data_IF_137399343421
#
_entry.id   IF_137399343421
#
_cell.length_a   1.000
_cell.length_b   1.000
_cell.length_c   1.000
_cell.angle_alpha   90.00
_cell.angle_beta   90.00
_cell.angle_gamma   90.00
#
_symmetry.space_group_name_H-M   'P 1'
#
loop_
_entity.id
_entity.type
_entity.pdbx_description
1 polymer ?
#
# COMPACT_ATOMS: atom_id res chain seq x y z
N UNK A 1 -0.28 27.12 -53.08
CA UNK A 1 0.21 25.65 -52.00
C UNK A 1 0.05 26.58 -50.75
N UNK A 2 -0.52 25.91 -49.83
CA UNK A 2 -0.68 25.96 -48.46
C UNK A 2 -0.38 25.52 -47.58
N UNK A 3 0.52 26.07 -47.17
CA UNK A 3 1.45 25.21 -45.71
C UNK A 3 0.29 26.12 -44.32
N UNK A 4 -0.08 24.83 -43.87
CA UNK A 4 -0.94 24.94 -42.70
C UNK A 4 0.16 24.34 -41.57
N UNK A 5 0.42 25.45 -40.73
CA UNK A 5 1.62 24.85 -39.20
C UNK A 5 0.54 24.67 -38.57
N UNK A 6 0.05 23.47 -37.80
CA UNK A 6 -0.59 23.35 -36.54
C UNK A 6 0.62 23.53 -35.68
N UNK A 7 0.35 24.37 -34.52
CA UNK A 7 0.76 23.95 -33.17
C UNK A 7 0.36 23.37 -32.39
N UNK A 8 0.66 21.97 -31.90
CA UNK A 8 0.54 21.15 -30.94
C UNK A 8 1.19 21.95 -29.51
N UNK A 9 0.29 22.59 -29.04
CA UNK A 9 0.79 22.97 -27.47
C UNK A 9 0.39 21.51 -26.32
N UNK A 10 1.87 21.02 -25.96
CA UNK A 10 1.71 19.98 -25.19
C UNK A 10 1.56 20.79 -23.73
N UNK A 11 0.31 20.07 -23.15
CA UNK A 11 0.06 20.76 -21.65
C UNK A 11 0.86 19.62 -20.64
N UNK A 12 2.14 19.69 -20.30
CA UNK A 12 2.58 18.67 -19.27
C UNK A 12 2.10 18.93 -18.04
N UNK A 13 0.93 17.74 -18.08
CA UNK A 13 -0.15 17.45 -16.56
C UNK A 13 0.66 16.53 -15.46
N UNK A 14 1.53 17.86 -14.80
CA UNK A 14 2.33 16.95 -13.63
C UNK A 14 1.20 16.45 -12.59
N UNK A 15 1.25 15.06 -12.95
CA UNK A 15 0.47 14.41 -12.09
C UNK A 15 1.43 14.09 -10.68
N UNK A 16 1.17 14.83 -9.81
CA UNK A 16 1.54 14.08 -8.43
C UNK A 16 1.09 13.09 -8.12
N UNK A 17 2.10 12.02 -7.82
CA UNK A 17 1.69 10.90 -7.44
C UNK A 17 0.99 10.97 -5.92
N UNK A 18 -0.01 11.67 -5.45
CA UNK A 18 -0.66 11.28 -4.22
C UNK A 18 -0.44 9.71 -3.66
N UNK A 19 0.68 9.97 -2.71
CA UNK A 19 0.47 8.52 -1.74
C UNK A 19 -0.99 8.05 -1.14
N UNK A 20 -1.42 6.86 -1.02
CA UNK A 20 -2.94 6.53 -1.23
C UNK A 20 -2.74 6.49 0.34
N UNK A 21 -3.99 7.18 1.37
CA UNK A 21 -3.69 7.12 2.59
C UNK A 21 -3.72 5.49 2.98
N UNK A 22 -3.08 5.08 4.05
CA UNK A 22 -3.36 3.65 4.64
C UNK A 22 -4.36 3.33 4.91
N UNK A 23 -5.21 2.88 3.68
CA UNK A 23 -6.93 2.77 3.53
C UNK A 23 -7.80 1.53 4.41
N UNK A 24 -7.01 0.69 5.37
CA UNK A 24 -7.18 -0.66 5.22
C UNK A 24 -7.79 0.04 6.85
N UNK A 25 -9.60 -0.23 6.93
CA UNK A 25 -10.02 -0.07 8.29
C UNK A 25 -10.21 -1.98 8.70
N UNK A 26 -9.99 -2.80 7.19
CA UNK A 26 -9.81 -4.04 8.12
C UNK A 26 -8.31 -4.63 8.46
N UNK A 27 -8.54 -5.69 8.75
CA UNK A 27 -7.08 -6.56 9.23
C UNK A 27 -6.56 -6.72 8.39
N UNK A 28 -4.88 -6.69 8.45
CA UNK A 28 -3.95 -6.89 7.09
C UNK A 28 -2.97 -8.13 7.45
N UNK A 29 -3.03 -9.05 6.78
CA UNK A 29 -2.45 -10.52 7.20
C UNK A 29 -1.14 -10.23 5.94
N UNK A 30 0.96 -10.05 7.06
CA UNK A 30 1.38 -9.65 6.20
C UNK A 30 2.68 -10.52 7.18
N UNK A 31 3.42 -10.84 6.17
CA UNK A 31 4.91 -11.23 6.59
C UNK A 31 5.36 -10.07 7.02
N UNK A 32 6.15 -9.74 9.04
CA UNK A 32 6.71 -8.99 9.15
C UNK A 32 8.27 -9.27 10.28
N UNK A 33 9.15 -8.57 10.37
CA UNK A 33 10.14 -8.35 11.19
C UNK A 33 10.87 -7.45 12.26
N UNK A 34 11.25 -7.60 12.98
CA UNK A 34 11.56 -6.64 14.15
C UNK A 34 12.85 -6.28 13.91
N UNK A 35 13.17 -5.16 12.98
CA UNK A 35 14.99 -4.62 12.74
C UNK A 35 15.33 -2.99 13.31
N UNK A 36 16.29 -3.21 13.64
CA UNK A 36 16.16 -1.87 14.62
C UNK A 36 15.63 -1.34 15.34
N UNK A 37 14.88 -2.12 16.06
CA UNK A 37 13.69 -1.47 16.80
C UNK A 37 12.59 -0.80 16.19
N UNK A 38 11.88 -1.33 14.77
CA UNK A 38 11.14 -0.96 14.49
C UNK A 38 10.37 -2.49 13.88
N UNK A 39 9.47 -2.81 13.92
CA UNK A 39 8.35 -3.62 12.87
C UNK A 39 8.82 -2.94 11.30
N UNK A 40 8.96 -3.95 10.61
CA UNK A 40 9.26 -4.25 8.97
C UNK A 40 8.04 -4.85 8.60
N UNK A 41 7.38 -4.30 7.37
CA UNK A 41 6.63 -5.45 6.81
C UNK A 41 6.80 -5.00 5.17
N UNK A 42 6.28 -5.77 4.49
CA UNK A 42 6.02 -5.54 2.88
C UNK A 42 4.37 -5.46 2.91
N UNK A 43 3.97 -4.15 2.11
CA UNK A 43 2.91 -4.03 1.57
C UNK A 43 2.58 -3.82 -0.09
N UNK A 44 1.81 -4.49 -0.25
CA UNK A 44 1.70 -3.90 -2.13
C UNK A 44 0.27 -3.49 -1.95
N UNK A 45 0.22 -2.51 -3.08
CA UNK A 45 -0.53 -1.43 -3.60
C UNK A 45 -0.34 -1.66 -5.16
N UNK A 46 -1.82 -1.42 -5.37
CA UNK A 46 -2.13 -1.69 -6.86
C UNK A 46 -1.55 0.13 -7.30
N UNK A 47 -1.02 0.82 -7.82
CA UNK A 47 -0.68 1.95 -8.01
C UNK A 47 -0.82 2.13 -9.95
N UNK A 48 -1.06 3.20 -10.56
CA UNK A 48 -1.96 3.62 -11.94
C UNK A 48 -0.45 3.81 -12.59
N UNK A 49 -0.22 3.39 -13.33
CA UNK A 49 0.78 3.20 -14.42
C UNK A 49 0.91 3.89 -15.47
N UNK A 50 1.69 4.48 -16.34
CA UNK A 50 0.81 4.70 -17.78
C UNK A 50 1.77 3.86 -18.48
N UNK A 51 1.69 3.09 -19.45
CA UNK A 51 2.59 2.34 -20.65
C UNK A 51 1.92 2.12 -22.32
N UNK A 52 2.79 2.36 -22.79
CA UNK A 52 2.55 2.69 -24.22
C UNK A 52 1.74 1.34 -24.57
N UNK A 53 0.80 1.42 -25.68
CA UNK A 53 -0.13 0.02 -26.24
C UNK A 53 -0.07 0.62 -27.60
N UNK A 54 0.47 -0.71 -27.97
CA UNK A 54 0.23 -0.44 -29.92
C UNK A 54 -1.37 -1.22 -30.12
N UNK A 55 -2.02 -0.09 -30.65
CA UNK A 55 -3.40 -0.03 -31.31
C UNK A 55 -3.48 -0.21 -32.82
N UNK A 56 -4.66 -1.12 -32.87
CA UNK A 56 -4.72 -1.54 -34.22
C UNK A 56 -5.59 -0.28 -34.86
N UNK A 57 -5.82 0.45 -34.97
CA UNK A 57 -6.84 1.57 -35.57
C UNK A 57 -6.85 1.66 -37.59
N UNK A 58 -8.16 1.50 -37.65
CA UNK A 58 -8.33 1.57 -39.09
C UNK A 58 -8.77 3.47 -39.14
N UNK A 59 -7.63 3.67 -40.18
CA UNK A 59 -7.65 4.95 -40.41
C UNK A 59 -7.99 5.09 -42.21
N UNK A 60 -8.78 5.66 -42.76
CA UNK A 60 -8.98 5.60 -44.21
C UNK A 60 -9.18 4.09 -44.61
N UNK A 61 -9.53 3.55 -43.83
CA UNK A 61 -9.96 2.06 -44.17
C UNK A 61 -9.31 0.76 -44.51
N UNK A 62 -7.68 1.41 -43.83
CA UNK A 62 -6.64 0.61 -43.75
C UNK A 62 -6.34 0.25 -42.56
N UNK A 63 -5.98 -0.93 -41.58
CA UNK A 63 -4.91 -0.99 -40.00
C UNK A 63 -3.88 -0.52 -40.16
N UNK A 64 -3.80 0.80 -39.71
CA UNK A 64 -2.60 1.17 -38.91
C UNK A 64 -2.38 1.10 -37.15
N UNK A 65 -0.67 1.13 -37.60
CA UNK A 65 -0.61 0.66 -35.76
C UNK A 65 -0.18 2.32 -34.98
N UNK A 66 -1.24 2.22 -34.37
CA UNK A 66 -0.98 3.70 -33.25
C UNK A 66 -0.38 3.53 -31.84
N UNK A 67 0.58 4.15 -31.10
CA UNK A 67 1.13 3.95 -30.14
C UNK A 67 0.14 4.87 -29.18
N UNK A 68 -0.65 4.64 -28.25
CA UNK A 68 -1.46 5.31 -27.09
C UNK A 68 -1.13 4.90 -25.62
N UNK A 69 -0.73 5.77 -24.82
CA UNK A 69 -0.23 5.77 -23.43
C UNK A 69 -1.78 5.57 -22.92
N UNK A 70 -1.76 4.10 -22.01
CA UNK A 70 -2.77 3.77 -21.64
C UNK A 70 -2.72 3.52 -19.73
N UNK A 71 -3.51 4.19 -18.93
CA UNK A 71 -3.19 3.70 -17.55
C UNK A 71 -3.89 2.21 -17.00
N UNK A 72 -2.77 1.50 -16.60
CA UNK A 72 -2.64 0.14 -15.82
C UNK A 72 -2.50 0.26 -14.13
N UNK A 73 -3.44 -1.12 -13.82
CA UNK A 73 -3.07 -0.85 -12.53
C UNK A 73 -2.04 -1.85 -12.70
N UNK A 74 -0.61 -1.44 -11.91
CA UNK A 74 0.13 -2.36 -11.38
C UNK A 74 0.53 -2.36 -10.05
N UNK A 75 0.66 -3.62 -9.57
CA UNK A 75 1.18 -4.26 -8.44
C UNK A 75 2.71 -3.63 -7.92
N UNK A 76 2.86 -2.98 -7.41
CA UNK A 76 4.37 -2.08 -6.03
C UNK A 76 3.81 -2.58 -4.60
N UNK A 77 5.15 -3.62 -5.07
CA UNK A 77 5.54 -4.06 -3.51
C UNK A 77 6.52 -2.89 -2.61
N UNK A 78 6.26 -2.19 -1.74
CA UNK A 78 6.83 -1.37 -0.93
C UNK A 78 7.01 -1.69 0.49
N UNK A 79 8.21 -1.61 1.00
CA UNK A 79 8.73 -1.65 2.33
C UNK A 79 8.44 -0.97 3.63
N UNK A 80 7.63 -0.81 4.59
CA UNK A 80 7.00 0.00 5.50
C UNK A 80 7.62 -0.65 6.59
N UNK A 81 7.98 0.59 7.68
CA UNK A 81 8.24 0.85 8.61
C UNK A 81 7.68 1.42 10.01
N UNK A 82 7.48 0.75 11.23
CA UNK A 82 6.77 1.55 12.16
C UNK A 82 7.61 1.49 13.45
N UNK A 83 8.04 2.15 14.20
CA UNK A 83 8.75 1.71 15.44
C UNK A 83 7.99 1.18 17.03
N UNK A 84 8.56 0.11 17.05
CA UNK A 84 7.78 -0.98 17.69
C UNK A 84 7.22 -0.14 19.39
N UNK A 85 8.03 0.83 19.81
CA UNK A 85 7.41 1.92 20.88
C UNK A 85 5.92 2.50 20.64
N UNK A 86 5.04 2.81 19.24
CA UNK A 86 4.31 3.20 18.87
C UNK A 86 3.49 2.08 18.58
N UNK A 87 3.56 0.81 18.89
CA UNK A 87 2.83 -0.19 18.50
C UNK A 87 2.20 -0.51 19.92
N UNK A 88 0.98 -0.89 19.67
CA UNK A 88 0.23 -2.08 20.60
C UNK A 88 0.04 -3.94 20.02
N UNK A 89 0.54 -4.40 20.77
CA UNK A 89 0.66 -6.10 20.33
C UNK A 89 0.05 -6.84 21.63
N UNK A 90 -1.10 -7.44 20.91
CA UNK A 90 -1.65 -8.55 21.40
C UNK A 90 -1.58 -9.88 20.97
N UNK A 91 -1.53 -11.29 22.07
CA UNK A 91 -1.86 -12.54 20.95
C UNK A 91 -3.54 -12.88 20.50
N UNK A 92 -3.68 -13.43 19.94
CA UNK A 92 -5.21 -14.30 19.53
C UNK A 92 -6.40 -13.92 20.83
N UNK A 93 -5.59 -14.82 22.27
CA UNK A 93 -6.53 -14.76 23.29
C UNK A 93 -6.59 -13.03 24.06
N UNK A 94 -5.81 -12.26 23.19
CA UNK A 94 -6.34 -11.01 23.72
C UNK A 94 -5.19 -10.13 25.06
N UNK A 95 -4.43 -10.79 25.34
CA UNK A 95 -3.18 -10.99 26.24
C UNK A 95 -2.29 -10.03 25.63
N UNK A 96 -1.70 -9.18 26.06
CA UNK A 96 -0.65 -7.91 25.59
C UNK A 96 0.66 -8.41 25.47
N UNK A 97 1.27 -8.22 24.33
CA UNK A 97 3.12 -8.69 24.34
C UNK A 97 3.38 -7.43 24.52
N UNK A 98 4.34 -7.53 25.38
CA UNK A 98 5.17 -6.24 25.14
C UNK A 98 6.14 -5.82 24.08
N UNK A 99 6.98 -4.98 24.06
CA UNK A 99 8.11 -5.20 23.12
C UNK A 99 9.24 -5.78 22.82
N UNK A 100 9.70 -6.03 24.04
CA UNK A 100 10.99 -6.94 24.16
C UNK A 100 10.06 -8.71 23.55
N UNK A 101 9.16 -9.14 24.32
CA UNK A 101 8.66 -10.16 23.70
C UNK A 101 8.03 -10.57 22.16
N UNK A 102 7.76 -9.24 21.92
CA UNK A 102 7.16 -8.94 20.41
C UNK A 102 8.69 -9.13 19.48
N UNK A 103 9.75 -8.61 20.13
CA UNK A 103 10.90 -8.36 18.91
C UNK A 103 11.70 -9.75 19.26
N UNK A 104 11.67 -10.77 19.94
CA UNK A 104 11.74 -11.74 20.06
C UNK A 104 10.81 -13.02 19.43
N UNK A 105 9.98 -12.43 19.48
CA UNK A 105 8.96 -13.50 18.61
C UNK A 105 9.00 -12.96 17.31
N UNK A 106 9.32 -11.86 16.91
CA UNK A 106 9.84 -11.17 15.14
C UNK A 106 11.45 -10.97 15.08
N UNK A 107 12.18 -11.24 15.62
CA UNK A 107 13.40 -11.88 15.57
C UNK A 107 13.60 -12.41 13.83
N UNK A 108 13.11 -13.46 13.50
CA UNK A 108 12.75 -13.71 11.80
C UNK A 108 11.62 -13.28 10.93
N UNK A 109 11.06 -13.48 10.38
CA UNK A 109 10.06 -13.07 9.43
C UNK A 109 9.28 -14.16 10.03
N UNK A 110 7.59 -13.40 10.28
CA UNK A 110 6.64 -14.32 10.73
C UNK A 110 5.62 -13.76 10.31
N UNK A 111 4.05 -14.69 10.17
CA UNK A 111 3.20 -13.93 9.90
C UNK A 111 1.86 -12.88 11.29
N UNK A 112 1.50 -11.69 10.71
CA UNK A 112 1.46 -11.24 11.68
C UNK A 112 0.25 -10.33 11.23
N UNK A 113 -0.67 -10.14 12.06
CA UNK A 113 -2.21 -9.45 11.57
C UNK A 113 -1.94 -8.15 11.73
N UNK A 114 -1.79 -7.21 11.07
CA UNK A 114 -1.58 -5.36 11.11
C UNK A 114 -2.85 -5.10 11.21
N UNK A 115 -3.49 -4.06 12.19
CA UNK A 115 -4.95 -3.29 12.12
C UNK A 115 -4.54 -1.68 12.18
N UNK A 116 -4.65 -0.85 11.80
CA UNK A 116 -4.95 0.68 12.01
C UNK A 116 -5.81 1.29 12.98
N UNK A 117 -5.38 1.29 14.02
CA UNK A 117 -6.30 1.94 14.89
C UNK A 117 -6.61 0.20 15.90
N UNK A 118 -7.84 0.91 16.84
CA UNK A 118 -7.93 -0.35 17.97
C UNK A 118 -8.71 -1.11 17.11
N UNK A 119 -8.01 -2.89 17.27
CA UNK A 119 -8.61 -3.80 16.71
C UNK A 119 -10.31 -3.98 17.60
N UNK A 120 -11.33 -4.47 16.77
CA UNK A 120 -12.58 -4.85 17.17
C UNK A 120 -12.40 -5.97 17.54
N UNK A 121 -13.10 -6.42 18.77
CA UNK A 121 -12.83 -7.63 19.59
C UNK A 121 -13.56 -8.99 18.88
N UNK A 122 -14.52 -8.37 17.88
CA UNK A 122 -14.92 -9.60 17.14
C UNK A 122 -14.08 -10.25 15.62
N UNK A 123 -12.96 -9.20 14.99
CA UNK A 123 -12.17 -9.77 14.59
C UNK A 123 -11.12 -10.42 15.08
N UNK A 124 -10.35 -10.12 16.65
CA UNK A 124 -9.58 -10.51 17.55
C UNK A 124 -10.10 -12.68 18.06
N UNK A 125 -11.28 -12.62 17.75
CA UNK A 125 -11.70 -13.89 17.71
C UNK A 125 -11.74 -14.68 16.64
N UNK A 126 -11.47 -14.14 15.57
CA UNK A 126 -11.39 -14.90 14.76
C UNK A 126 -10.09 -15.67 14.20
N UNK A 127 -9.07 -15.21 15.04
CA UNK A 127 -7.40 -15.07 14.80
C UNK A 127 -7.54 -16.50 15.92
N UNK A 128 -6.01 -17.06 15.88
CA UNK A 128 -5.97 -18.32 16.77
C UNK A 128 -5.32 -17.62 17.73
N UNK A 129 -5.56 -18.42 19.23
CA UNK A 129 -4.58 -17.64 20.16
C UNK A 129 -3.20 -17.23 20.17
N UNK A 130 -2.55 -18.16 19.11
CA UNK A 130 -0.58 -18.15 19.28
C UNK A 130 -0.52 -17.03 17.94
N UNK A 131 -1.67 -16.00 17.35
CA UNK A 131 -1.34 -14.84 16.36
C UNK A 131 -1.19 -13.61 17.24
N UNK A 132 0.04 -13.27 16.26
CA UNK A 132 0.53 -11.69 16.64
C UNK A 132 -0.14 -11.02 16.05
N UNK A 133 -1.29 -9.83 16.73
CA UNK A 133 -2.17 -9.08 16.59
C UNK A 133 -1.55 -7.53 16.96
N UNK A 134 -1.26 -7.12 15.69
CA UNK A 134 -0.72 -5.40 15.89
C UNK A 134 -1.55 -4.08 15.76
N UNK A 135 -1.74 -3.33 16.68
CA UNK A 135 -2.70 -2.10 16.02
C UNK A 135 -1.48 -0.95 15.72
N UNK A 136 -1.55 -0.41 14.68
CA UNK A 136 -0.71 0.67 14.30
C UNK A 136 -1.39 1.82 14.48
N UNK A 137 -0.90 3.01 14.96
CA UNK A 137 -1.03 4.42 15.14
C UNK A 137 -2.14 5.02 14.46
N UNK A 138 -2.98 5.02 14.23
CA UNK A 138 -4.10 5.47 13.40
C UNK A 138 -3.47 7.22 12.40
N UNK A 139 -3.77 7.34 11.42
CA UNK A 139 -3.54 9.13 10.95
C UNK A 139 -3.86 9.65 11.74
N UNK A 140 -2.68 10.15 11.68
CA UNK A 140 -2.58 11.80 12.68
C UNK A 140 -4.05 12.73 12.13
N UNK A 141 -5.59 13.10 12.89
CA UNK A 141 -5.84 13.94 12.53
C UNK A 141 -5.49 15.27 11.66
N UNK A 142 -6.20 15.67 10.79
CA UNK A 142 -5.76 16.93 10.35
C UNK A 142 -5.46 17.85 11.07
N UNK A 143 -4.42 19.44 11.49
CA UNK A 143 -5.13 20.06 12.12
C UNK A 143 -6.31 20.75 11.55
N UNK A 144 -6.95 21.16 12.91
CA UNK A 144 -8.10 22.13 12.35
C UNK A 144 -8.12 23.55 12.09
N UNK A 145 -8.05 23.29 10.85
CA UNK A 145 -7.66 25.02 10.69
C UNK A 145 -8.55 26.00 10.90
#
# INVERSE_FOLDING_TARGET
MTRVVSVVALLAVAGSAAAQPVGAINPQVVTARIENGSLVWATTQLLPVQKPVVVTVVVNGRPTAETRTVTELTRVTSERSEAVKNLKAADGAGRAINAERLAERLREEATVVLHVGRLPDAFRRAFRDETILIELPGPAAPPRQ
#
